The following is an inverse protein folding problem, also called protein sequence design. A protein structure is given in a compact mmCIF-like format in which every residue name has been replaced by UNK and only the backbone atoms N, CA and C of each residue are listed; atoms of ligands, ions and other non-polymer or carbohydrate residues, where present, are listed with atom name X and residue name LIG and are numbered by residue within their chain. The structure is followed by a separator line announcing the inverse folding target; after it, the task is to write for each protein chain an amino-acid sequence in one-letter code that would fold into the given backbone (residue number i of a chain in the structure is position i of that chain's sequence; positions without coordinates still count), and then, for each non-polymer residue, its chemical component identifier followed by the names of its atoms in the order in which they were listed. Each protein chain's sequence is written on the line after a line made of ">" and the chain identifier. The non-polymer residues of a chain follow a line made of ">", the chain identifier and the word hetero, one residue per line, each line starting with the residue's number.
data_IF_019351667592
#
_entry.id   IF_019351667592
#
_cell.length_a   1.000
_cell.length_b   1.000
_cell.length_c   1.000
_cell.angle_alpha   90.00
_cell.angle_beta   90.00
_cell.angle_gamma   90.00
#
_symmetry.space_group_name_H-M   'P 1'
#
loop_
_entity.id
_entity.type
_entity.pdbx_description
1 polymer ?
#
# COMPACT_ATOMS: atom_id res chain seq x y z
N UNK A 1 32.06 7.79 -28.65
CA UNK A 1 31.30 7.02 -27.78
C UNK A 1 30.13 6.25 -28.31
N UNK A 2 30.15 4.79 -27.87
CA UNK A 2 28.58 4.25 -28.52
C UNK A 2 27.40 5.07 -28.23
N UNK A 3 26.78 5.52 -29.33
CA UNK A 3 25.51 5.23 -28.91
C UNK A 3 24.78 4.48 -28.04
N UNK A 4 24.54 4.29 -27.05
CA UNK A 4 23.41 3.50 -26.23
C UNK A 4 22.10 3.32 -27.09
N UNK A 5 22.14 2.32 -27.82
CA UNK A 5 21.03 2.05 -28.76
C UNK A 5 19.74 2.04 -27.72
N UNK A 6 18.53 2.95 -28.35
CA UNK A 6 17.60 3.33 -27.41
C UNK A 6 16.56 2.43 -27.44
N UNK A 7 16.50 1.30 -26.39
CA UNK A 7 15.72 -0.05 -26.14
C UNK A 7 14.43 0.08 -26.45
N UNK A 8 13.32 -0.30 -27.23
CA UNK A 8 12.26 0.06 -27.48
C UNK A 8 11.68 -1.51 -26.91
N UNK A 9 10.82 -1.09 -26.21
CA UNK A 9 10.27 -2.19 -25.65
C UNK A 9 8.78 -2.19 -26.54
N UNK A 10 8.31 -3.71 -26.43
CA UNK A 10 7.22 -4.21 -27.38
C UNK A 10 5.61 -2.64 -26.36
N UNK A 11 4.88 -3.15 -26.88
CA UNK A 11 3.67 -1.75 -26.38
C UNK A 11 2.55 -2.55 -25.16
N UNK A 12 3.03 -3.99 -25.17
CA UNK A 12 2.02 -4.76 -24.08
C UNK A 12 3.53 -5.27 -23.15
N UNK A 13 4.41 -5.02 -23.21
CA UNK A 13 5.91 -5.61 -22.59
C UNK A 13 5.10 -5.56 -20.46
N UNK A 14 4.34 -4.63 -20.22
CA UNK A 14 3.95 -4.79 -18.84
C UNK A 14 2.95 -5.90 -17.99
N UNK A 15 2.25 -6.72 -19.61
CA UNK A 15 1.13 -7.51 -19.41
C UNK A 15 2.13 -9.07 -19.11
N UNK A 16 3.58 -9.08 -19.98
CA UNK A 16 4.27 -10.12 -20.01
C UNK A 16 4.91 -10.42 -18.64
N UNK A 17 5.61 -9.10 -17.79
CA UNK A 17 5.53 -9.03 -16.64
C UNK A 17 4.88 -9.18 -15.60
N UNK A 18 3.75 -9.28 -15.61
CA UNK A 18 2.61 -9.22 -14.61
C UNK A 18 2.16 -10.76 -14.71
N UNK A 19 2.25 -11.27 -15.65
CA UNK A 19 2.04 -12.59 -15.91
C UNK A 19 2.91 -13.60 -15.41
N UNK A 20 4.10 -13.25 -16.14
CA UNK A 20 5.52 -13.64 -15.39
C UNK A 20 5.32 -13.53 -13.72
N UNK A 21 5.65 -12.04 -13.18
CA UNK A 21 5.26 -12.28 -11.59
C UNK A 21 3.72 -13.45 -11.05
N UNK A 22 3.13 -13.54 -11.94
CA UNK A 22 1.65 -14.36 -11.10
C UNK A 22 2.25 -16.11 -11.46
N UNK A 23 2.91 -16.03 -12.59
CA UNK A 23 3.52 -17.97 -12.94
C UNK A 23 4.45 -17.77 -11.74
N UNK A 24 5.53 -17.10 -11.66
CA UNK A 24 6.45 -17.18 -10.55
C UNK A 24 6.10 -17.50 -9.34
N UNK A 25 5.24 -16.56 -8.57
CA UNK A 25 4.70 -16.73 -7.63
C UNK A 25 3.80 -18.16 -7.36
N UNK A 26 3.07 -18.56 -8.27
CA UNK A 26 2.50 -20.01 -8.28
C UNK A 26 3.79 -20.99 -8.20
N UNK A 27 4.51 -20.80 -9.11
CA UNK A 27 5.65 -22.46 -9.07
C UNK A 27 6.14 -22.18 -7.92
N UNK A 28 6.42 -21.19 -6.99
CA UNK A 28 7.51 -20.97 -5.64
C UNK A 28 7.12 -20.85 -5.04
N UNK A 29 6.35 -20.06 -4.73
CA UNK A 29 5.34 -19.79 -3.10
C UNK A 29 4.25 -19.68 -3.89
N UNK A 30 3.31 -20.43 -4.23
CA UNK A 30 1.68 -21.02 -3.85
C UNK A 30 1.43 -21.40 -3.12
N UNK A 31 1.76 -21.88 -1.86
CA UNK A 31 1.56 -22.46 -0.45
C UNK A 31 1.43 -21.03 0.09
N UNK A 32 1.59 -19.80 0.17
CA UNK A 32 1.57 -18.12 0.33
C UNK A 32 0.02 -18.02 0.18
N UNK A 33 -0.52 -18.75 -0.92
CA UNK A 33 -1.49 -17.99 -1.70
C UNK A 33 -2.93 -19.07 -0.85
N UNK A 34 -4.17 -17.53 -0.38
CA UNK A 34 -4.73 -17.94 0.00
C UNK A 34 -6.51 -18.28 -1.19
N UNK A 35 -7.26 -18.50 -0.78
CA UNK A 35 -8.67 -18.90 -1.80
C UNK A 35 -9.11 -17.35 -2.41
N UNK A 36 -8.84 -16.09 -1.62
CA UNK A 36 -9.41 -14.88 -2.79
C UNK A 36 -7.43 -15.22 -3.55
N UNK A 37 -6.80 -15.48 -3.04
CA UNK A 37 -5.67 -15.22 -4.08
C UNK A 37 -5.52 -15.53 -5.25
N UNK A 38 -5.98 -16.98 -5.23
CA UNK A 38 -6.49 -18.16 -5.68
C UNK A 38 -7.23 -17.59 -6.79
N UNK A 39 -8.55 -17.49 -6.70
CA UNK A 39 -9.59 -16.50 -7.26
C UNK A 39 -9.60 -15.22 -7.96
N UNK A 40 -8.69 -14.57 -7.53
CA UNK A 40 -8.54 -13.42 -7.97
C UNK A 40 -7.59 -13.69 -9.18
N UNK A 41 -6.44 -14.83 -9.03
CA UNK A 41 -5.76 -15.17 -10.60
C UNK A 41 -6.47 -15.80 -11.46
N UNK A 42 -7.46 -16.53 -10.98
CA UNK A 42 -8.35 -17.48 -11.66
C UNK A 42 -9.16 -16.17 -13.05
N UNK A 43 -10.12 -15.40 -12.18
CA UNK A 43 -10.47 -14.12 -12.80
C UNK A 43 -9.76 -13.19 -13.40
N UNK A 44 -8.31 -13.09 -13.26
CA UNK A 44 -7.05 -12.24 -14.18
C UNK A 44 -7.36 -12.73 -15.18
N UNK A 45 -6.84 -14.37 -15.25
CA UNK A 45 -6.67 -15.08 -16.32
C UNK A 45 -8.00 -14.90 -17.06
N UNK A 46 -9.31 -15.02 -16.99
CA UNK A 46 -10.23 -15.46 -17.58
C UNK A 46 -10.75 -13.78 -18.14
N UNK A 47 -10.19 -12.84 -18.04
CA UNK A 47 -10.46 -11.92 -18.69
C UNK A 47 -9.70 -11.34 -19.84
N UNK A 48 -10.16 -10.82 -21.10
CA UNK A 48 -9.70 -10.67 -22.57
C UNK A 48 -8.40 -9.73 -22.38
N UNK A 49 -7.15 -10.05 -23.09
CA UNK A 49 -6.16 -9.74 -23.19
C UNK A 49 -5.91 -7.64 -23.11
N UNK A 50 -7.22 -7.00 -23.62
CA UNK A 50 -7.49 -5.97 -23.86
C UNK A 50 -7.63 -5.14 -22.32
N UNK A 51 -8.63 -6.19 -21.58
CA UNK A 51 -9.21 -6.02 -20.04
C UNK A 51 -7.82 -5.88 -18.99
N UNK A 52 -7.30 -7.21 -19.48
CA UNK A 52 -5.86 -6.80 -18.63
C UNK A 52 -5.02 -6.32 -18.85
N UNK A 53 -4.58 -5.71 -20.22
CA UNK A 53 -3.68 -4.59 -20.44
C UNK A 53 -4.59 -3.22 -19.77
N UNK A 54 -5.63 -2.83 -19.55
CA UNK A 54 -6.36 -1.73 -19.33
C UNK A 54 -6.50 -2.21 -17.60
N UNK A 55 -6.24 -3.01 -16.83
CA UNK A 55 -6.30 -3.27 -15.57
C UNK A 55 -4.44 -3.02 -15.54
N UNK A 56 -4.03 -3.68 -15.66
CA UNK A 56 -2.52 -3.49 -15.49
C UNK A 56 -2.23 -2.12 -15.60
N UNK A 57 -2.46 -1.09 -16.48
CA UNK A 57 -2.21 0.39 -17.51
C UNK A 57 -2.89 1.08 -16.02
N UNK A 58 -3.98 0.61 -15.38
CA UNK A 58 -4.51 1.27 -14.08
C UNK A 58 -3.31 1.35 -12.72
N UNK A 59 -3.05 -0.22 -12.99
CA UNK A 59 -2.27 -0.76 -11.51
C UNK A 59 -1.03 0.08 -11.13
N UNK A 60 -0.39 0.45 -12.66
CA UNK A 60 0.79 1.15 -12.71
C UNK A 60 0.64 2.63 -13.05
N UNK A 61 -0.23 3.10 -12.55
CA UNK A 61 -0.32 4.78 -11.97
C UNK A 61 -0.71 4.68 -10.70
N UNK A 62 -0.31 5.97 -10.27
CA UNK A 62 -0.70 6.47 -8.80
C UNK A 62 -2.39 6.42 -8.49
N UNK A 63 -3.06 6.06 -7.79
CA UNK A 63 -4.42 6.45 -6.97
C UNK A 63 -5.12 4.87 -7.48
N UNK A 64 -6.39 5.04 -7.14
CA UNK A 64 -7.59 4.09 -6.77
C UNK A 64 -8.61 4.49 -8.11
N UNK A 65 -8.70 6.04 -7.99
CA UNK A 65 -9.36 6.63 -9.33
C UNK A 65 -8.49 7.01 -10.43
N UNK A 66 -9.67 6.95 -11.57
CA UNK A 66 -9.45 7.42 -12.89
C UNK A 66 -10.60 7.96 -13.28
N UNK A 67 -10.35 9.06 -14.44
CA UNK A 67 -11.07 9.04 -15.58
C UNK A 67 -10.66 8.71 -16.21
N UNK A 68 -11.78 7.98 -17.35
CA UNK A 68 -11.60 7.58 -18.54
C UNK A 68 -11.05 8.15 -20.05
N UNK A 69 -11.62 9.06 -19.53
CA UNK A 69 -10.90 10.32 -20.67
C UNK A 69 -9.18 9.76 -20.95
N UNK A 70 -8.88 9.82 -19.42
CA UNK A 70 -7.38 9.65 -19.70
C UNK A 70 -6.88 8.40 -19.44
N UNK A 71 -7.30 7.41 -19.76
CA UNK A 71 -6.99 6.05 -20.08
C UNK A 71 -7.11 5.89 -21.33
N UNK A 72 -6.34 6.47 -22.17
CA UNK A 72 -6.10 5.91 -23.66
C UNK A 72 -4.83 5.35 -24.23
N UNK A 73 -5.00 4.69 -24.56
CA UNK A 73 -3.52 3.80 -24.89
C UNK A 73 -3.82 3.10 -26.63
N UNK A 74 -2.85 3.24 -27.02
CA UNK A 74 -3.04 2.41 -28.66
C UNK A 74 -2.80 1.20 -28.78
N UNK A 75 -2.26 0.46 -27.98
CA UNK A 75 -2.19 -0.75 -27.68
C UNK A 75 -3.87 -1.52 -27.41
N UNK A 76 -4.64 -0.59 -27.07
CA UNK A 76 -5.88 -1.38 -26.55
C UNK A 76 -6.73 -0.82 -27.45
N UNK A 77 -7.58 -1.99 -27.97
CA UNK A 77 -8.85 -1.69 -28.89
C UNK A 77 -9.96 -1.51 -28.69
N UNK A 78 -10.31 -2.43 -28.17
CA UNK A 78 -11.97 -2.54 -27.54
C UNK A 78 -11.65 -2.39 -25.91
N UNK A 79 -11.96 -0.80 -25.71
CA UNK A 79 -12.43 -0.09 -24.61
C UNK A 79 -14.19 -0.81 -23.66
N UNK A 80 -14.71 -0.65 -24.36
CA UNK A 80 -16.06 -0.62 -24.05
C UNK A 80 -16.62 -2.04 -23.01
N UNK A 81 -15.98 -3.22 -23.86
CA UNK A 81 -15.99 -4.29 -24.17
C UNK A 81 -15.05 -4.46 -22.83
N UNK A 82 -13.50 -4.08 -22.89
CA UNK A 82 -12.92 -4.49 -21.47
C UNK A 82 -13.15 -3.79 -20.54
N UNK A 83 -14.29 -2.64 -20.60
CA UNK A 83 -14.56 -1.85 -19.18
C UNK A 83 -15.38 -2.98 -18.59
N UNK A 84 -16.53 -3.69 -19.20
CA UNK A 84 -17.66 -4.39 -19.08
C UNK A 84 -17.24 -5.51 -18.58
N UNK A 85 -16.45 -6.19 -18.73
CA UNK A 85 -15.23 -7.48 -18.64
C UNK A 85 -14.82 -7.40 -17.23
N UNK A 86 -14.37 -6.26 -17.14
CA UNK A 86 -13.55 -5.81 -15.51
C UNK A 86 -14.57 -5.69 -14.73
N UNK A 87 -15.70 -5.08 -14.53
CA UNK A 87 -16.58 -4.52 -14.10
C UNK A 87 -17.48 -5.69 -13.77
N UNK A 88 -18.26 -6.68 -14.75
CA UNK A 88 -18.80 -8.62 -14.61
C UNK A 88 -17.71 -8.94 -13.44
N UNK A 89 -16.35 -8.92 -13.38
CA UNK A 89 -15.33 -9.77 -12.16
C UNK A 89 -15.02 -8.80 -11.02
N UNK A 90 -16.00 -7.65 -10.73
CA UNK A 90 -15.27 -6.59 -10.10
C UNK A 90 -14.05 -5.96 -10.04
N UNK A 91 -12.83 -5.82 -10.73
CA UNK A 91 -11.87 -5.66 -10.80
C UNK A 91 -11.75 -3.91 -10.81
N UNK A 92 -12.87 -3.47 -10.93
CA UNK A 92 -13.52 -1.87 -11.37
C UNK A 92 -14.86 -2.02 -10.85
N UNK A 93 -15.58 -0.65 -10.61
CA UNK A 93 -16.51 -0.37 -10.55
C UNK A 93 -17.05 1.22 -11.36
N UNK A 94 -17.83 1.46 -11.57
CA UNK A 94 -18.51 2.84 -12.59
C UNK A 94 -19.46 3.60 -11.82
N UNK A 95 -19.67 2.85 -10.51
CA UNK A 95 -21.26 3.13 -9.77
C UNK A 95 -20.94 4.61 -8.99
N UNK A 96 -21.59 5.57 -8.59
CA UNK A 96 -21.80 6.66 -8.03
C UNK A 96 -20.43 6.63 -6.94
N UNK A 97 -19.58 7.15 -7.23
CA UNK A 97 -18.29 7.52 -6.36
C UNK A 97 -18.57 8.57 -5.68
N UNK A 98 -19.07 7.95 -4.32
CA UNK A 98 -18.49 9.30 -3.39
C UNK A 98 -17.53 9.45 -2.39
N UNK A 99 -16.28 9.71 -2.76
CA UNK A 99 -15.50 9.37 -2.54
C UNK A 99 -14.90 10.84 -2.56
N UNK A 100 -13.73 11.51 -1.87
CA UNK A 100 -13.02 13.07 -1.58
C UNK A 100 -11.71 12.61 -2.71
N UNK A 101 -11.31 11.72 -3.01
CA UNK A 101 -10.02 11.33 -3.70
C UNK A 101 -10.57 12.17 -5.07
N UNK A 102 -11.61 11.83 -5.75
CA UNK A 102 -12.41 11.80 -6.76
C UNK A 102 -11.55 13.62 -7.12
N UNK A 103 -11.90 14.51 -6.24
CA UNK A 103 -11.65 15.84 -6.86
C UNK A 103 -10.50 16.01 -7.33
N UNK A 104 -9.29 15.00 -7.02
CA UNK A 104 -7.76 15.31 -6.81
C UNK A 104 -7.22 14.76 -8.53
N UNK A 105 -8.69 13.92 -9.19
CA UNK A 105 -8.98 13.79 -10.73
C UNK A 105 -8.83 14.97 -11.41
N UNK A 106 -9.14 16.22 -10.79
CA UNK A 106 -9.47 17.20 -12.00
C UNK A 106 -8.51 18.16 -11.54
N UNK A 107 -8.45 18.89 -12.51
CA UNK A 107 -7.44 20.40 -12.65
C UNK A 107 -7.79 21.35 -11.90
N UNK A 108 -7.55 22.44 -11.29
CA UNK A 108 -8.42 23.52 -10.87
C UNK A 108 -9.59 24.05 -11.28
N UNK A 109 -8.97 24.26 -12.85
CA UNK A 109 -9.80 25.13 -13.59
C UNK A 109 -11.17 23.92 -14.10
N UNK A 110 -11.20 23.00 -14.05
CA UNK A 110 -11.96 22.06 -14.02
C UNK A 110 -13.15 21.98 -12.93
N UNK A 111 -12.75 21.82 -11.57
CA UNK A 111 -13.44 22.05 -10.50
C UNK A 111 -14.00 23.76 -10.19
N UNK A 112 -13.22 24.61 -10.63
CA UNK A 112 -13.82 25.93 -10.73
C UNK A 112 -15.30 25.70 -11.95
N UNK A 113 -15.17 25.39 -12.83
CA UNK A 113 -15.92 25.10 -13.59
C UNK A 113 -17.12 24.60 -13.61
N UNK A 114 -17.09 23.63 -12.82
CA UNK A 114 -17.86 22.44 -12.34
C UNK A 114 -18.59 23.27 -10.50
N UNK A 115 -18.30 24.17 -10.14
CA UNK A 115 -18.13 24.60 -8.93
C UNK A 115 -18.20 26.04 -9.05
N UNK A 116 -18.76 26.70 -9.76
CA UNK A 116 -18.57 28.31 -9.80
C UNK A 116 -18.62 29.04 -8.72
N UNK A 117 -20.11 28.41 -7.95
CA UNK A 117 -20.30 29.17 -6.45
C UNK A 117 -19.46 28.97 -5.43
N UNK A 118 -18.51 27.93 -5.34
CA UNK A 118 -17.28 27.91 -4.37
C UNK A 118 -16.33 28.84 -4.19
N UNK A 119 -16.14 29.90 -5.33
CA UNK A 119 -15.27 31.20 -5.60
C UNK A 119 -13.74 30.47 -5.64
N UNK A 120 -13.62 29.30 -6.31
CA UNK A 120 -12.79 28.38 -5.81
C UNK A 120 -11.17 29.31 -6.64
N UNK A 121 -11.40 30.34 -7.94
CA UNK A 121 -10.41 30.56 -8.44
C UNK A 121 -9.71 31.13 -7.95
N UNK A 122 -9.35 31.21 -7.04
CA UNK A 122 -8.27 32.46 -6.22
C UNK A 122 -7.59 31.21 -5.00
N UNK A 123 -8.26 30.45 -5.13
CA UNK A 123 -7.17 29.50 -4.12
C UNK A 123 -6.07 28.46 -4.96
N UNK A 124 -5.14 27.94 -4.40
CA UNK A 124 -4.46 27.30 -4.23
C UNK A 124 -5.33 25.94 -4.61
N UNK A 125 -4.87 24.81 -5.03
CA UNK A 125 -5.10 23.48 -5.23
C UNK A 125 -5.57 23.00 -4.00
N UNK A 126 -4.85 23.11 -3.15
CA UNK A 126 -5.06 21.77 -2.03
C UNK A 126 -6.26 22.73 -1.26
N UNK A 127 -6.08 23.85 -0.97
CA UNK A 127 -7.37 24.66 -0.22
C UNK A 127 -8.84 24.13 -1.51
N UNK A 128 -8.75 24.20 -2.57
CA UNK A 128 -9.52 23.91 -3.01
C UNK A 128 -10.34 22.15 -2.50
N UNK A 129 -9.32 21.44 -2.45
CA UNK A 129 -9.96 20.15 -2.49
C UNK A 129 -10.03 20.33 -0.78
N UNK A 130 -9.36 20.99 -0.31
CA UNK A 130 -10.30 20.78 1.60
C UNK A 130 -11.41 21.70 0.99
N UNK A 131 -11.78 22.45 0.80
CA UNK A 131 -12.68 23.05 0.49
C UNK A 131 -13.91 22.20 -0.01
N UNK A 132 -13.99 21.42 -1.15
CA UNK A 132 -14.39 20.91 -1.06
C UNK A 132 -14.64 19.75 -0.51
N UNK A 133 -13.75 18.66 -0.06
CA UNK A 133 -13.93 17.36 1.23
C UNK A 133 -15.03 18.18 2.13
N UNK A 134 -14.86 19.08 2.82
CA UNK A 134 -15.79 19.84 3.80
C UNK A 134 -17.32 20.10 3.28
N UNK A 135 -17.60 20.56 1.91
CA UNK A 135 -18.84 20.85 1.35
C UNK A 135 -19.20 20.18 1.05
N UNK A 136 -18.74 18.97 0.30
CA UNK A 136 -19.03 18.40 -0.84
C UNK A 136 -20.53 17.28 0.11
N UNK A 137 -21.64 16.92 -1.19
CA UNK A 137 -22.25 15.95 -0.94
C UNK A 137 -22.31 15.34 -2.08
N UNK A 138 -23.35 14.16 -2.13
CA UNK A 138 -24.11 13.44 -3.32
C UNK A 138 -23.71 14.07 -4.34
N UNK A 139 -24.56 15.39 -4.30
CA UNK A 139 -24.86 15.86 -5.75
C UNK A 139 -23.31 16.73 -6.62
N UNK A 140 -22.44 17.00 -5.49
CA UNK A 140 -20.97 17.08 -6.24
C UNK A 140 -20.69 15.99 -7.07
N UNK A 141 -20.36 14.92 -6.42
CA UNK A 141 -20.07 13.60 -7.27
C UNK A 141 -21.04 13.33 -8.24
N UNK A 142 -22.40 13.24 -8.53
CA UNK A 142 -23.10 13.45 -9.28
C UNK A 142 -22.71 14.21 -10.36
N UNK A 143 -22.76 15.62 -10.24
CA UNK A 143 -22.13 16.72 -11.26
C UNK A 143 -20.82 16.70 -11.85
N UNK A 144 -19.64 15.64 -11.11
CA UNK A 144 -18.60 15.57 -12.39
C UNK A 144 -19.20 13.90 -12.51
N UNK A 145 -19.84 13.14 -11.97
CA UNK A 145 -20.08 11.92 -12.57
C UNK A 145 -20.63 12.04 -14.38
N UNK A 146 -22.13 13.18 -13.97
CA UNK A 146 -22.31 13.63 -14.98
C UNK A 146 -21.47 14.06 -16.82
N UNK A 147 -20.52 14.63 -16.05
CA UNK A 147 -19.36 15.12 -17.68
C UNK A 147 -18.72 14.05 -17.65
N UNK A 148 -18.06 13.16 -16.70
CA UNK A 148 -16.75 12.32 -16.71
C UNK A 148 -17.08 11.23 -16.24
N UNK A 149 -16.75 9.74 -16.71
CA UNK A 149 -16.55 8.91 -16.45
C UNK A 149 -15.56 8.20 -15.59
N UNK A 150 -15.81 7.79 -14.09
CA UNK A 150 -14.96 7.82 -13.11
C UNK A 150 -15.12 6.42 -12.89
N UNK A 151 -13.61 5.82 -12.83
CA UNK A 151 -13.56 3.99 -12.83
C UNK A 151 -13.06 4.24 -11.06
N UNK A 152 -13.33 3.15 -10.30
CA UNK A 152 -12.51 2.94 -9.47
C UNK A 152 -11.55 1.37 -9.32
N UNK A 153 -10.36 1.11 -9.27
CA UNK A 153 -9.96 -0.11 -8.96
C UNK A 153 -10.24 -0.56 -7.71
N UNK A 154 -10.30 -2.02 -7.84
CA UNK A 154 -10.70 -2.64 -6.54
C UNK A 154 -10.00 -3.77 -6.71
N UNK A 155 -8.91 -4.18 -6.93
CA UNK A 155 -8.20 -5.51 -7.06
C UNK A 155 -6.31 -4.80 -6.51
N UNK A 156 -6.73 -3.81 -5.73
CA UNK A 156 -4.99 -3.22 -5.68
C UNK A 156 -4.83 -4.63 -4.38
N UNK A 157 -5.53 -4.50 -3.41
CA UNK A 157 -4.92 -5.00 -1.83
C UNK A 157 -4.33 -7.03 -2.65
N UNK A 158 -4.90 -7.19 -3.22
CA UNK A 158 -4.45 -8.74 -3.80
C UNK A 158 -3.14 -8.56 -4.79
N UNK A 159 -3.33 -7.55 -5.96
CA UNK A 159 -2.31 -7.27 -6.52
C UNK A 159 -0.82 -6.88 -5.58
N UNK A 160 -0.97 -6.44 -4.73
CA UNK A 160 0.16 -5.87 -3.85
C UNK A 160 0.51 -6.79 -3.04
N UNK A 161 -0.29 -7.75 -2.62
CA UNK A 161 0.17 -8.89 -1.89
C UNK A 161 1.40 -9.47 -2.64
N UNK A 162 0.32 -10.00 -4.04
CA UNK A 162 1.15 -10.70 -5.07
C UNK A 162 2.64 -10.11 -5.24
N UNK A 163 2.86 -8.68 -5.26
CA UNK A 163 3.83 -7.68 -5.16
C UNK A 163 4.83 -8.43 -4.35
N UNK A 164 4.19 -7.75 -3.10
CA UNK A 164 4.94 -8.47 -1.99
C UNK A 164 5.22 -9.96 -2.01
N UNK A 165 5.20 -10.85 -2.43
CA UNK A 165 5.42 -12.48 -2.48
C UNK A 165 6.09 -12.44 -3.15
N UNK A 166 6.25 -11.46 -4.27
CA UNK A 166 7.54 -11.88 -5.49
C UNK A 166 8.86 -10.53 -5.04
N UNK A 167 8.63 -9.90 -4.53
CA UNK A 167 9.92 -9.09 -4.19
C UNK A 167 10.16 -9.09 -2.66
N UNK A 168 9.34 -9.52 -1.81
CA UNK A 168 9.42 -9.64 -0.38
C UNK A 168 9.59 -8.20 0.55
N UNK A 169 9.00 -7.14 -0.13
CA UNK A 169 8.78 -5.66 0.44
C UNK A 169 7.74 -5.36 -0.18
N UNK A 170 6.38 -4.04 0.29
CA UNK A 170 5.36 -3.55 -0.18
C UNK A 170 5.75 -2.38 -1.10
N UNK A 171 7.36 -1.83 -1.10
CA UNK A 171 7.52 -0.98 -2.33
C UNK A 171 7.70 -1.30 -3.88
N UNK A 172 7.54 -2.83 -3.90
CA UNK A 172 8.03 -3.66 -5.06
C UNK A 172 6.49 -2.88 -6.23
N UNK A 173 7.74 -2.35 -7.31
CA UNK A 173 7.08 -1.81 -8.53
C UNK A 173 7.17 -2.91 -9.62
N UNK A 174 6.36 -2.46 -10.37
CA UNK A 174 6.40 -3.60 -11.56
C UNK A 174 7.42 -2.82 -12.67
N UNK A 175 7.91 -1.49 -12.40
CA UNK A 175 8.96 -0.81 -13.09
C UNK A 175 10.47 -1.62 -12.97
N UNK A 176 10.30 -2.02 -11.68
CA UNK A 176 11.57 -2.82 -11.90
C UNK A 176 12.41 -3.85 -12.75
N UNK A 177 10.87 -4.19 -12.84
CA UNK A 177 11.31 -5.77 -14.46
C UNK A 177 11.54 -4.72 -15.64
N UNK A 178 11.46 -3.66 -15.94
CA UNK A 178 11.60 -2.76 -16.71
C UNK A 178 13.16 -2.40 -16.75
N UNK A 179 13.60 -1.84 -15.37
CA UNK A 179 14.72 -1.29 -15.31
C UNK A 179 16.05 -2.63 -15.44
N UNK A 180 15.73 -3.77 -15.09
CA UNK A 180 16.43 -5.26 -14.92
C UNK A 180 16.62 -5.92 -16.65
N UNK A 181 15.37 -5.66 -17.26
CA UNK A 181 15.92 -5.83 -18.59
C UNK A 181 16.75 -4.78 -19.15
N UNK A 182 16.09 -3.72 -19.37
CA UNK A 182 17.25 -2.81 -19.62
C UNK A 182 17.88 -3.14 -19.74
N UNK A 183 18.70 -2.88 -18.18
CA UNK A 183 20.03 -2.96 -17.62
C UNK A 183 20.84 -4.46 -17.70
N UNK A 184 20.46 -5.56 -18.60
CA UNK A 184 21.27 -6.17 -18.76
C UNK A 184 20.79 -7.56 -17.97
N UNK A 185 19.78 -7.50 -17.12
CA UNK A 185 19.26 -8.96 -16.35
C UNK A 185 18.22 -9.14 -17.02
N UNK A 186 18.06 -10.30 -17.81
CA UNK A 186 16.69 -10.83 -18.41
C UNK A 186 15.79 -11.74 -17.00
N UNK A 187 14.77 -11.39 -17.18
CA UNK A 187 13.88 -11.76 -16.21
C UNK A 187 14.11 -13.79 -16.31
N UNK A 188 14.13 -14.35 -17.58
CA UNK A 188 14.54 -15.60 -17.50
C UNK A 188 15.99 -16.19 -16.90
N UNK A 189 16.59 -15.57 -16.31
CA UNK A 189 17.59 -15.89 -15.81
C UNK A 189 17.64 -16.25 -13.82
N UNK A 190 16.19 -15.20 -13.41
CA UNK A 190 15.72 -15.58 -12.61
C UNK A 190 15.21 -16.79 -11.75
N UNK A 191 14.85 -17.95 -12.78
CA UNK A 191 14.64 -19.11 -12.82
C UNK A 191 15.59 -20.35 -12.98
N UNK A 192 16.83 -19.89 -13.24
CA UNK A 192 17.65 -20.75 -13.57
C UNK A 192 18.81 -20.20 -11.67
N UNK A 193 18.42 -21.68 -11.02
CA UNK A 193 18.99 -22.42 -9.72
C UNK A 193 18.35 -21.11 -8.22
N UNK A 194 17.87 -22.32 -7.49
CA UNK A 194 17.30 -22.00 -6.31
C UNK A 194 16.57 -20.78 -5.47
N UNK A 195 15.25 -20.51 -6.31
CA UNK A 195 14.36 -19.36 -6.07
C UNK A 195 14.00 -20.21 -4.55
N UNK A 196 14.41 -19.43 -3.32
CA UNK A 196 13.65 -19.76 -1.75
C UNK A 196 12.75 -18.61 -2.04
N UNK A 197 11.55 -18.95 -1.40
CA UNK A 197 10.53 -17.87 -1.08
C UNK A 197 10.72 -17.19 0.42
N UNK A 198 10.31 -16.08 0.32
CA UNK A 198 10.34 -15.58 1.18
C UNK A 198 9.73 -15.64 2.29
N UNK A 199 9.21 -16.49 2.25
CA UNK A 199 8.07 -16.75 3.56
C UNK A 199 7.98 -18.27 3.69
N UNK A 200 7.93 -18.73 4.49
CA UNK A 200 7.69 -20.49 4.73
C UNK A 200 6.44 -20.89 4.94
N UNK A 201 5.71 -20.25 5.41
CA UNK A 201 4.12 -20.50 5.86
C UNK A 201 3.16 -18.74 5.27
N UNK A 202 1.97 -19.31 4.64
CA UNK A 202 1.37 -18.32 4.42
C UNK A 202 0.61 -16.65 5.55
N UNK A 203 0.79 -17.21 6.96
CA UNK A 203 0.61 -16.75 8.08
C UNK A 203 1.71 -15.88 8.35
N UNK A 204 2.96 -16.32 7.99
CA UNK A 204 3.95 -15.43 8.40
C UNK A 204 4.05 -14.53 7.08
N UNK A 205 3.75 -14.80 6.19
CA UNK A 205 4.19 -13.57 4.85
C UNK A 205 2.78 -12.64 5.10
N UNK A 206 1.70 -13.06 5.00
CA UNK A 206 0.02 -12.56 5.86
C UNK A 206 0.72 -11.32 7.24
N UNK A 207 0.67 -11.76 8.44
CA UNK A 207 1.58 -10.96 9.19
C UNK A 207 2.63 -9.95 8.89
N UNK A 208 3.39 -10.16 8.49
CA UNK A 208 4.48 -9.53 7.65
C UNK A 208 3.86 -8.33 6.77
N UNK A 209 3.67 -8.90 5.60
CA UNK A 209 2.62 -8.14 5.38
C UNK A 209 1.71 -6.71 5.63
N UNK A 210 0.50 -7.08 6.82
CA UNK A 210 -0.21 -6.09 7.75
C UNK A 210 0.38 -5.34 8.39
N UNK A 211 1.98 -5.94 8.61
CA UNK A 211 2.41 -4.73 9.58
C UNK A 211 3.15 -3.81 8.54
N UNK A 212 3.36 -4.09 7.10
CA UNK A 212 4.06 -3.16 6.39
C UNK A 212 2.71 -1.87 5.72
N UNK A 213 1.73 -2.48 5.82
CA UNK A 213 0.85 -1.75 5.81
C UNK A 213 0.15 -0.69 6.88
N UNK A 214 0.51 -1.38 7.76
CA UNK A 214 -0.18 -0.87 9.45
C UNK A 214 1.31 0.73 9.61
N UNK A 215 2.66 0.18 9.12
CA UNK A 215 3.89 1.10 9.24
C UNK A 215 3.47 2.00 8.53
N UNK A 216 2.79 1.82 7.03
CA UNK A 216 2.54 2.88 6.56
C UNK A 216 1.54 3.83 6.73
N UNK A 217 0.15 3.59 7.33
CA UNK A 217 -0.85 3.94 7.74
C UNK A 217 -0.76 5.00 8.91
N UNK A 218 0.84 4.26 9.98
CA UNK A 218 1.01 4.53 11.02
C UNK A 218 1.28 6.37 10.56
N UNK A 219 2.68 6.11 9.75
CA UNK A 219 3.19 7.02 8.98
C UNK A 219 2.37 8.45 8.24
N UNK A 220 1.00 8.13 7.56
CA UNK A 220 -0.09 8.98 7.76
C UNK A 220 -0.99 9.52 8.29
N UNK A 221 -1.11 8.58 9.81
CA UNK A 221 -2.08 9.01 10.06
C UNK A 221 -1.27 10.12 11.40
N UNK A 222 0.01 9.78 11.43
CA UNK A 222 0.72 11.29 12.45
C UNK A 222 0.95 12.70 11.61
N UNK A 223 0.59 12.46 10.62
CA UNK A 223 0.48 14.03 9.63
C UNK A 223 -0.77 14.34 9.97
N UNK A 224 -1.66 13.51 9.91
CA UNK A 224 -3.43 13.99 10.17
C UNK A 224 -4.18 13.92 10.96
N UNK A 225 -3.66 13.44 11.89
CA UNK A 225 -4.38 12.69 13.51
C UNK A 225 -4.00 13.26 14.74
N UNK A 226 -4.64 13.63 15.76
CA UNK A 226 -3.89 13.97 17.09
C UNK A 226 -3.59 12.27 17.43
N UNK A 227 -2.74 12.46 18.20
CA UNK A 227 -2.15 11.40 18.98
C UNK A 227 -3.21 9.89 19.81
N UNK A 228 -3.67 10.96 20.30
CA UNK A 228 -5.35 9.95 20.91
C UNK A 228 -5.85 9.32 19.76
N UNK A 229 -6.31 9.74 18.78
CA UNK A 229 -6.98 9.39 17.74
C UNK A 229 -6.42 8.36 16.99
N UNK A 230 -5.21 8.18 16.91
CA UNK A 230 -4.17 7.36 16.39
C UNK A 230 -3.87 5.81 17.91
N UNK A 231 -3.75 6.14 18.66
CA UNK A 231 -3.93 5.44 20.07
C UNK A 231 -5.26 4.51 19.55
N UNK A 232 -6.06 5.31 19.72
CA UNK A 232 -7.71 4.15 19.46
C UNK A 232 -7.59 3.56 18.39
N UNK A 233 -7.04 4.03 17.61
CA UNK A 233 -7.08 2.99 16.22
C UNK A 233 -5.92 1.70 16.43
N UNK A 234 -4.66 1.90 17.17
CA UNK A 234 -3.46 1.29 17.55
C UNK A 234 -3.78 0.32 18.76
N UNK A 235 -4.32 0.53 19.42
CA UNK A 235 -4.40 -0.26 21.35
C UNK A 235 -5.39 -1.18 20.80
N UNK A 236 -6.47 -1.39 19.85
CA UNK A 236 -7.43 -2.89 19.85
C UNK A 236 -6.40 -4.61 18.97
N UNK A 237 -5.17 -3.14 18.75
CA UNK A 237 -4.44 -4.55 17.57
C UNK A 237 -3.60 -5.28 18.37
N UNK A 238 -4.12 -6.71 18.38
CA UNK A 238 -3.16 -7.95 18.83
C UNK A 238 -1.67 -8.25 18.61
N UNK A 239 -1.03 -7.39 18.96
CA UNK A 239 0.50 -7.03 18.87
C UNK A 239 1.07 -9.01 18.48
N UNK A 240 1.03 -9.12 19.87
CA UNK A 240 1.32 -10.65 20.07
C UNK A 240 1.24 -11.61 18.79
N UNK A 241 -0.11 -11.54 17.98
CA UNK A 241 0.10 -12.40 16.40
C UNK A 241 1.18 -12.02 16.44
N UNK A 242 1.96 -10.89 15.68
CA UNK A 242 2.99 -10.57 14.46
C UNK A 242 3.82 -10.88 15.27
N UNK A 243 4.78 -10.67 16.83
CA UNK A 243 5.38 -10.97 17.60
C UNK A 243 6.21 -12.47 17.22
N UNK A 244 4.70 -13.45 17.06
CA UNK A 244 5.14 -14.99 17.26
C UNK A 244 5.75 -15.42 16.19
N UNK A 245 5.85 -14.60 14.62
CA UNK A 245 6.84 -14.77 13.53
C UNK A 245 7.98 -14.02 13.47
N UNK A 246 9.02 -14.82 13.56
CA UNK A 246 10.38 -14.39 13.47
C UNK A 246 10.60 -13.23 12.34
N UNK A 247 10.03 -13.01 11.04
CA UNK A 247 10.24 -11.77 9.82
C UNK A 247 9.34 -10.60 10.66
N UNK A 248 7.91 -10.85 10.90
CA UNK A 248 6.90 -9.79 11.21
C UNK A 248 7.19 -9.63 12.38
N UNK A 249 8.31 -10.22 13.30
CA UNK A 249 8.62 -10.05 14.70
C UNK A 249 9.48 -8.72 14.61
N UNK A 250 10.54 -8.74 13.39
CA UNK A 250 11.73 -7.99 12.96
C UNK A 250 11.07 -6.38 12.75
N UNK A 251 10.02 -6.57 11.86
CA UNK A 251 9.22 -5.67 11.36
C UNK A 251 8.39 -4.30 12.58
N UNK A 252 7.85 -5.44 13.71
CA UNK A 252 6.60 -5.30 14.25
C UNK A 252 8.15 -4.26 15.65
N UNK A 253 8.97 -4.45 15.97
CA UNK A 253 9.96 -4.12 16.75
C UNK A 253 10.29 -2.83 16.40
N UNK A 254 10.56 -2.49 14.66
CA UNK A 254 10.68 -1.21 14.37
C UNK A 254 9.96 -0.35 14.29
N UNK A 255 8.27 -0.77 14.34
CA UNK A 255 7.14 -0.13 14.50
C UNK A 255 6.84 -0.13 15.83
N UNK A 256 6.88 -0.97 16.47
CA UNK A 256 6.57 -0.61 17.62
C UNK A 256 7.07 0.53 18.52
N UNK A 257 8.80 0.42 18.64
CA UNK A 257 9.56 1.76 18.60
C UNK A 257 8.97 3.02 18.33
N UNK A 258 8.66 2.77 17.04
CA UNK A 258 8.63 4.49 16.54
C UNK A 258 7.00 4.47 16.92
N UNK A 259 6.39 3.62 17.85
CA UNK A 259 4.67 4.46 18.12
C UNK A 259 5.19 4.66 19.27
N UNK A 260 5.93 3.84 20.29
CA UNK A 260 6.59 4.66 21.62
C UNK A 260 6.88 5.63 21.37
N UNK A 261 7.65 6.04 21.02
CA UNK A 261 8.67 7.39 20.50
C UNK A 261 7.87 8.50 20.25
N UNK A 262 6.90 8.23 19.66
CA UNK A 262 5.72 9.15 18.95
C UNK A 262 4.88 9.95 20.02
N UNK A 263 3.88 8.55 21.05
CA UNK A 263 3.33 8.65 21.99
C UNK A 263 4.61 9.10 23.20
N UNK A 264 5.20 9.03 23.97
CA UNK A 264 6.32 9.67 24.54
C UNK A 264 6.43 10.99 24.08
N UNK A 265 6.70 11.41 23.13
CA UNK A 265 6.93 12.61 21.98
C UNK A 265 5.95 13.98 22.72
N UNK A 266 4.24 13.14 22.52
CA UNK A 266 2.91 13.40 22.81
C UNK A 266 2.88 13.43 24.21
N UNK A 267 3.47 13.18 24.97
CA UNK A 267 3.17 13.12 26.77
C UNK A 267 2.04 11.98 27.37
N UNK A 268 2.03 11.28 26.45
CA UNK A 268 1.07 9.98 26.45
C UNK A 268 2.47 8.92 27.08
N UNK A 269 2.76 9.07 28.26
CA UNK A 269 3.75 8.63 28.72
C UNK A 269 3.43 6.89 28.77
N UNK A 270 2.22 6.51 29.33
CA UNK A 270 1.61 5.11 30.13
C UNK A 270 1.40 4.05 28.93
N UNK A 271 1.00 4.41 27.77
CA UNK A 271 0.96 3.91 26.66
C UNK A 271 2.18 3.98 25.85
N UNK A 272 2.73 5.24 25.80
CA UNK A 272 4.79 4.18 25.01
C UNK A 272 5.08 3.52 25.82
N UNK A 273 5.26 3.39 27.31
CA UNK A 273 5.63 2.37 28.04
C UNK A 273 5.36 0.84 27.17
N UNK A 274 3.88 1.29 27.46
CA UNK A 274 3.22 -0.04 26.91
C UNK A 274 3.90 -0.28 25.26
N UNK A 275 4.21 0.18 24.79
CA UNK A 275 4.88 0.00 23.23
C UNK A 275 6.36 -0.36 23.58
N UNK A 276 6.70 -0.02 23.87
CA UNK A 276 8.41 -0.06 24.28
C UNK A 276 8.26 -1.28 24.96
N UNK A 277 7.22 -2.01 26.06
CA UNK A 277 7.54 -3.10 26.15
C UNK A 277 7.43 -4.28 25.79
N UNK A 278 6.55 -4.36 24.78
CA UNK A 278 6.63 -5.30 23.61
C UNK A 278 7.55 -5.20 22.33
N UNK A 279 8.51 -4.16 22.29
CA UNK A 279 9.44 -4.04 21.34
C UNK A 279 10.78 -4.54 21.91
N UNK A 280 11.52 -5.40 20.91
CA UNK A 280 12.91 -5.69 21.34
C UNK A 280 13.93 -5.15 20.71
N UNK A 281 14.34 -3.97 20.38
CA UNK A 281 14.67 -2.96 19.27
C UNK A 281 15.05 -2.06 20.65
N UNK A 282 16.46 -1.95 20.36
CA UNK A 282 17.33 -0.48 21.28
C UNK A 282 16.48 0.80 20.06
N UNK A 283 16.32 1.52 21.54
CA UNK A 283 16.52 1.64 22.53
C UNK A 283 15.05 1.84 23.48
N UNK A 284 14.52 0.96 23.05
CA UNK A 284 13.21 0.84 23.91
C UNK A 284 13.38 0.13 25.26
N UNK A 285 14.47 -0.71 25.46
CA UNK A 285 14.58 -1.04 27.27
C UNK A 285 14.30 0.29 27.79
N UNK A 286 15.55 1.37 27.31
CA UNK A 286 16.25 2.07 27.51
C UNK A 286 15.07 3.33 27.80
N UNK A 287 14.06 3.63 27.25
CA UNK A 287 13.52 4.60 27.07
C UNK A 287 12.12 3.67 28.20
N UNK A 288 11.81 2.66 28.45
CA UNK A 288 11.15 2.20 29.32
C UNK A 288 11.38 2.49 31.03
N UNK A 289 12.80 2.12 31.07
CA UNK A 289 13.29 2.44 32.23
C UNK A 289 13.00 3.79 32.86
N UNK A 290 13.60 4.47 32.11
CA UNK A 290 13.40 5.94 32.20
C UNK A 290 11.93 6.50 32.33
N UNK A 291 11.21 5.72 31.69
CA UNK A 291 9.71 6.10 31.67
C UNK A 291 9.53 5.80 33.43
N UNK A 292 9.53 4.31 33.40
CA UNK A 292 9.76 4.00 35.06
C UNK A 292 10.13 4.54 36.29
N UNK A 293 11.11 5.02 36.13
CA UNK A 293 11.89 6.21 37.03
C UNK A 293 11.67 7.22 36.78
N UNK A 294 10.76 7.82 36.39
CA UNK A 294 10.27 9.47 36.42
C UNK A 294 9.21 9.61 37.17
N UNK A 295 8.30 8.35 36.90
CA UNK A 295 7.20 7.59 37.44
C UNK A 295 7.03 7.00 38.51
N UNK A 296 8.14 6.87 39.52
CA UNK A 296 8.45 6.68 40.81
C UNK A 296 8.60 4.77 40.50
N UNK A 297 7.90 4.37 39.79
CA UNK A 297 8.24 2.70 39.76
C UNK A 297 9.27 2.05 39.57
N UNK A 298 10.10 2.28 40.35
CA UNK A 298 11.75 2.06 40.37
C UNK A 298 12.14 0.68 40.56
N UNK A 299 11.07 -0.35 41.17
CA UNK A 299 11.68 -1.99 41.28
C UNK A 299 10.90 -2.82 39.85
N UNK A 300 9.68 -2.11 39.26
CA UNK A 300 9.68 -2.10 37.67
C UNK A 300 11.23 -1.53 36.63
N UNK A 301 11.71 -0.62 36.80
CA UNK A 301 12.98 0.20 36.25
C UNK A 301 14.01 -1.12 36.40
N UNK A 302 14.34 -1.39 37.54
CA UNK A 302 14.96 -2.56 38.21
C UNK A 302 15.18 -3.85 37.27
N UNK A 303 14.14 -4.26 37.70
CA UNK A 303 13.79 -5.47 36.45
C UNK A 303 14.13 -5.91 35.06
N UNK A 304 14.26 -4.20 34.19
CA UNK A 304 13.81 -4.33 33.28
C UNK A 304 15.85 -3.91 32.61
N UNK A 305 16.32 -3.29 33.75
CA UNK A 305 17.77 -2.93 33.51
C UNK A 305 18.31 -4.63 34.02
N UNK A 306 17.90 -5.08 34.99
CA UNK A 306 18.55 -6.36 34.97
C UNK A 306 18.84 -7.33 34.00
N UNK A 307 17.75 -7.59 33.37
CA UNK A 307 16.98 -8.37 32.48
C UNK A 307 17.92 -7.61 31.19
N UNK A 308 18.51 -6.37 30.93
CA UNK A 308 19.15 -5.98 29.85
C UNK A 308 20.47 -6.29 29.76
N UNK A 309 20.92 -6.44 30.96
CA UNK A 309 22.47 -6.79 31.76
C UNK A 309 22.15 -7.99 31.31
N UNK A 310 21.22 -9.04 31.67
CA UNK A 310 21.86 -10.38 31.67
C UNK A 310 21.44 -10.74 30.06
N UNK A 311 20.70 -10.12 29.24
CA UNK A 311 20.45 -10.31 27.64
C UNK A 311 20.76 -9.30 26.72
N UNK A 312 22.03 -8.22 26.79
CA UNK A 312 22.56 -7.36 25.96
C UNK A 312 21.96 -8.11 24.36
N UNK A 313 21.81 -6.97 23.50
CA UNK A 313 21.27 -7.01 22.12
C UNK A 313 22.21 -7.58 21.62
#
# INVERSE_FOLDING_TARGET
>A
MPEKEKIILPPRYYLNYFNYLIEFIEKHSGHLLGDEDQKFIEEYRSLQTDAQCLFIRMLNRKGEFFRLDKLQYPEIEVYGESLDHLSQLEFITLDDIVYPEVFRLFTKSELHKAFPQLGLKSMYKDEVLETLIEVSDDTYYQTLSAEWQIIRLLKQEQVNYLKFLFFGHNYGMMTEFVIRDVGNIKLENLDRHEFTPWFDTREEALATYELANLSRAFRLATEELLPEEILAVITPIEWKHFLQFPRAKKSADKLLLRIGEYLEKAELTDEALTFYQLSERHPARERSIRILEKSGRIDEARSIAEEAVSKPF
#
